data_IF_634204035202
#
_entry.id   IF_634204035202
#
_cell.length_a   1.000
_cell.length_b   1.000
_cell.length_c   1.000
_cell.angle_alpha   90.00
_cell.angle_beta   90.00
_cell.angle_gamma   90.00
#
_symmetry.space_group_name_H-M   'P 1'
#
loop_
_entity.id
_entity.type
_entity.pdbx_description
1 polymer ?
#
# COMPACT_ATOMS: atom_id res chain seq x y z
N UNK A 1 8.31 11.48 -27.77
CA UNK A 1 9.30 11.73 -26.47
C UNK A 1 8.88 13.29 -25.94
N UNK A 2 8.46 13.11 -24.72
CA UNK A 2 7.69 14.20 -24.15
C UNK A 2 8.78 14.58 -22.92
N UNK A 3 9.65 14.68 -22.78
CA UNK A 3 10.61 14.99 -21.48
C UNK A 3 10.18 16.70 -21.18
N UNK A 4 9.69 17.02 -19.99
CA UNK A 4 9.71 18.18 -19.13
C UNK A 4 11.18 19.01 -19.18
N UNK A 5 11.66 20.13 -19.44
CA UNK A 5 12.68 20.40 -19.41
C UNK A 5 12.88 20.76 -17.82
N UNK A 6 11.64 20.73 -16.96
CA UNK A 6 11.57 21.46 -15.65
C UNK A 6 11.86 19.49 -14.33
N UNK A 7 12.58 18.57 -14.92
CA UNK A 7 12.85 17.32 -14.35
C UNK A 7 12.97 17.51 -13.05
N UNK A 8 12.34 18.08 -11.82
CA UNK A 8 12.32 17.93 -10.60
C UNK A 8 12.41 15.89 -10.71
N UNK A 9 13.30 15.45 -9.96
CA UNK A 9 13.43 13.92 -9.75
C UNK A 9 12.00 14.06 -8.50
N UNK A 10 11.38 13.26 -9.67
CA UNK A 10 10.46 12.81 -8.44
C UNK A 10 10.88 11.64 -7.73
N UNK A 11 11.69 11.37 -7.20
CA UNK A 11 12.45 10.85 -6.48
C UNK A 11 12.56 10.86 -5.41
N UNK A 12 12.28 11.88 -4.84
CA UNK A 12 12.81 12.95 -3.79
C UNK A 12 11.45 12.82 -2.77
N UNK A 13 10.52 12.69 -3.16
CA UNK A 13 8.64 13.31 -2.68
C UNK A 13 8.83 11.52 -1.54
N UNK A 14 9.43 10.54 -1.86
CA UNK A 14 8.29 8.92 -1.41
C UNK A 14 9.90 8.14 -0.60
N UNK A 15 10.67 9.21 0.12
CA UNK A 15 11.76 8.42 0.77
C UNK A 15 11.37 8.05 2.07
N UNK A 16 11.87 7.12 2.33
CA UNK A 16 11.32 6.02 3.59
C UNK A 16 11.77 7.34 5.13
N UNK A 17 12.68 7.77 4.86
CA UNK A 17 13.30 8.90 5.61
C UNK A 17 12.26 10.22 5.73
N UNK A 18 11.85 10.94 4.87
CA UNK A 18 10.56 11.42 4.70
C UNK A 18 9.37 11.50 5.34
N UNK A 19 9.00 9.69 4.87
CA UNK A 19 8.36 9.44 5.79
C UNK A 19 7.71 9.33 7.51
N UNK A 20 8.87 8.50 7.35
CA UNK A 20 9.33 8.93 9.31
C UNK A 20 9.45 9.78 9.64
N UNK A 21 9.55 10.94 8.87
CA UNK A 21 10.24 12.31 9.50
C UNK A 21 8.26 13.20 9.63
N UNK A 22 7.91 12.60 8.74
CA UNK A 22 6.25 13.10 8.85
C UNK A 22 5.57 12.57 10.09
N UNK A 23 5.71 10.83 10.29
CA UNK A 23 5.16 10.92 11.12
C UNK A 23 5.61 11.00 12.64
N UNK A 24 6.63 11.29 12.88
CA UNK A 24 7.40 11.31 13.96
C UNK A 24 6.50 13.12 14.14
N UNK A 25 6.58 13.86 13.34
CA UNK A 25 6.14 15.29 13.24
C UNK A 25 4.95 15.71 13.64
N UNK A 26 4.01 14.44 13.28
CA UNK A 26 2.56 14.62 13.38
C UNK A 26 2.16 13.92 15.10
N UNK A 27 2.94 13.31 14.85
CA UNK A 27 2.36 11.91 16.10
C UNK A 27 3.34 12.37 17.29
N UNK A 28 4.53 13.16 17.46
CA UNK A 28 5.49 13.48 18.88
C UNK A 28 5.95 15.48 18.86
N UNK A 29 5.83 16.23 17.83
CA UNK A 29 5.88 17.17 17.83
C UNK A 29 5.08 17.86 18.75
N UNK A 30 4.08 17.44 19.45
CA UNK A 30 3.51 17.94 20.47
C UNK A 30 3.65 19.14 21.28
N UNK A 31 4.07 20.46 21.21
CA UNK A 31 4.79 21.42 21.73
C UNK A 31 4.00 21.47 23.51
N UNK A 32 2.68 20.46 23.33
CA UNK A 32 1.91 20.68 24.81
C UNK A 32 2.28 20.08 25.88
N UNK A 33 3.14 18.95 25.84
CA UNK A 33 3.28 18.59 26.65
C UNK A 33 4.58 17.83 26.52
N UNK A 34 5.36 18.56 27.51
CA UNK A 34 7.07 18.32 27.24
C UNK A 34 7.33 17.07 28.79
N UNK A 35 7.85 15.81 28.68
CA UNK A 35 8.12 15.13 29.43
C UNK A 35 9.94 15.67 30.05
N UNK A 36 9.82 15.41 31.62
CA UNK A 36 11.25 15.21 32.02
C UNK A 36 12.35 14.47 31.32
N UNK A 37 12.45 13.74 30.49
CA UNK A 37 13.02 12.97 29.36
C UNK A 37 13.60 13.73 28.26
N UNK A 38 12.17 14.65 27.92
CA UNK A 38 12.52 15.44 26.81
C UNK A 38 13.35 16.88 26.83
N UNK A 39 13.29 17.59 28.33
CA UNK A 39 14.22 18.80 29.10
C UNK A 39 15.46 18.15 28.93
N UNK A 40 15.67 16.82 29.31
CA UNK A 40 17.05 16.28 29.69
C UNK A 40 17.57 15.92 28.33
N UNK A 41 17.03 15.42 27.35
CA UNK A 41 17.46 15.66 25.80
C UNK A 41 17.94 17.08 25.39
N UNK A 42 16.63 17.87 25.28
CA UNK A 42 16.79 19.44 24.83
C UNK A 42 18.24 19.75 25.41
N UNK A 43 18.36 19.99 26.65
CA UNK A 43 19.60 20.18 27.35
C UNK A 43 20.92 19.55 26.70
N UNK A 44 20.74 18.41 26.39
CA UNK A 44 21.97 17.84 25.93
C UNK A 44 22.38 18.63 24.49
N UNK A 45 21.31 18.35 23.69
CA UNK A 45 21.90 18.80 22.27
C UNK A 45 21.59 20.24 22.41
N UNK A 46 21.30 21.15 23.90
CA UNK A 46 22.03 22.25 23.83
C UNK A 46 23.38 22.78 23.59
N UNK A 47 23.91 21.92 24.67
CA UNK A 47 25.10 22.04 24.99
C UNK A 47 26.01 21.15 24.07
N UNK A 48 25.44 20.42 23.10
CA UNK A 48 26.22 19.99 21.45
C UNK A 48 26.08 21.13 20.75
N UNK A 49 24.99 22.30 20.46
CA UNK A 49 24.99 23.11 20.01
C UNK A 49 26.28 24.17 20.01
N UNK A 50 26.29 24.30 21.34
CA UNK A 50 27.11 25.50 22.45
C UNK A 50 28.70 24.95 21.67
N UNK A 51 28.68 23.45 21.49
CA UNK A 51 29.87 23.15 21.64
C UNK A 51 30.60 23.33 19.99
N UNK A 52 29.76 22.60 19.52
CA UNK A 52 29.62 23.33 17.68
C UNK A 52 29.74 24.65 17.35
N UNK A 53 28.82 25.90 17.79
CA UNK A 53 29.63 26.92 17.78
C UNK A 53 30.38 27.44 18.28
N UNK A 54 31.22 27.08 18.97
CA UNK A 54 32.58 27.11 19.09
C UNK A 54 33.48 26.70 18.05
N UNK A 55 33.32 25.74 18.07
CA UNK A 55 34.10 24.81 16.98
C UNK A 55 34.09 25.66 15.25
N UNK A 56 32.51 26.35 15.40
CA UNK A 56 32.50 26.90 13.94
C UNK A 56 33.42 28.03 14.41
N UNK A 57 32.96 28.61 14.90
CA UNK A 57 33.83 29.99 15.02
C UNK A 57 34.86 30.06 15.00
N UNK A 58 35.86 29.37 15.48
CA UNK A 58 37.39 28.82 15.41
C UNK A 58 37.78 28.63 14.10
N UNK A 59 36.58 27.89 13.36
CA UNK A 59 37.10 27.54 12.30
C UNK A 59 36.95 28.52 11.27
N UNK A 60 35.79 29.16 10.78
CA UNK A 60 35.55 30.32 10.34
C UNK A 60 35.96 32.06 10.48
N UNK A 61 36.57 32.10 12.02
CA UNK A 61 37.79 33.51 12.42
C UNK A 61 38.81 33.84 11.34
N UNK A 62 39.24 32.87 10.54
CA UNK A 62 40.60 33.03 9.54
C UNK A 62 39.55 33.44 8.41
N UNK A 63 38.92 32.76 7.48
CA UNK A 63 37.94 33.44 6.53
C UNK A 63 37.05 34.09 6.61
N UNK A 64 36.71 34.44 7.80
CA UNK A 64 35.87 36.27 7.98
C UNK A 64 37.13 37.02 8.27
N UNK A 65 38.22 36.83 9.00
CA UNK A 65 38.49 38.07 9.19
C UNK A 65 39.79 38.20 7.64
N UNK A 66 39.28 37.34 6.33
CA UNK A 66 39.82 37.91 5.54
C UNK A 66 39.23 38.79 4.67
N UNK A 67 37.76 38.50 4.75
CA UNK A 67 36.59 39.50 4.66
C UNK A 67 36.76 41.07 4.40
N UNK A 68 37.79 41.54 5.65
CA UNK A 68 38.19 42.82 6.42
C UNK A 68 38.97 42.88 4.83
N UNK A 69 39.80 42.76 4.03
CA UNK A 69 40.50 42.82 2.75
C UNK A 69 39.35 43.44 1.91
N UNK A 70 38.02 43.16 1.90
CA UNK A 70 37.30 43.52 0.77
C UNK A 70 36.21 44.85 1.53
N UNK A 71 36.95 45.26 2.74
CA UNK A 71 36.29 46.56 3.45
C UNK A 71 35.00 46.02 4.29
N UNK A 72 34.49 44.43 4.20
CA UNK A 72 33.03 43.82 4.81
C UNK A 72 33.41 43.57 6.59
N UNK A 73 33.08 43.98 7.66
CA UNK A 73 31.51 44.40 7.32
C UNK A 73 31.65 46.02 6.92
N UNK A 74 32.48 47.10 7.17
CA UNK A 74 32.47 48.29 7.02
C UNK A 74 31.79 49.27 8.41
N UNK A 75 31.28 50.39 7.93
CA UNK A 75 31.08 50.84 9.41
C UNK A 75 29.14 50.32 10.03
N UNK A 76 28.58 50.18 9.05
CA UNK A 76 27.14 49.98 8.81
C UNK A 76 26.67 48.42 8.77
N UNK A 77 27.80 47.52 8.49
CA UNK A 77 26.95 46.68 7.97
C UNK A 77 27.01 45.26 9.49
N UNK A 78 25.67 44.07 9.57
CA UNK A 78 26.11 43.54 10.42
C UNK A 78 26.99 42.46 10.27
N UNK A 79 27.53 41.87 11.23
CA UNK A 79 28.69 40.84 11.56
C UNK A 79 28.45 39.20 11.32
N UNK A 80 29.33 38.50 10.65
CA UNK A 80 28.63 37.41 10.39
C UNK A 80 29.17 36.76 11.34
N UNK A 81 28.28 35.57 11.78
CA UNK A 81 28.05 34.71 13.03
C UNK A 81 27.63 33.81 12.65
N UNK A 82 28.55 32.81 12.55
CA UNK A 82 27.64 31.33 12.00
C UNK A 82 27.36 30.15 13.35
N UNK A 83 26.14 29.83 13.20
CA UNK A 83 25.53 29.74 14.34
C UNK A 83 25.43 27.76 14.08
N UNK A 84 25.35 26.77 14.52
CA UNK A 84 25.12 25.55 14.45
C UNK A 84 23.26 25.73 14.38
N UNK A 85 22.46 24.54 13.75
CA UNK A 85 21.14 24.52 14.43
C UNK A 85 20.95 23.09 14.44
N UNK A 86 20.76 21.92 15.01
CA UNK A 86 20.71 21.21 15.96
C UNK A 86 19.32 20.31 15.91
N UNK A 87 18.39 20.14 14.86
CA UNK A 87 17.03 19.53 15.06
C UNK A 87 16.91 18.24 14.49
N UNK A 88 16.31 17.13 15.77
CA UNK A 88 15.53 16.01 15.45
C UNK A 88 15.17 15.81 14.29
N UNK A 89 14.21 16.35 14.26
CA UNK A 89 13.44 15.77 12.47
C UNK A 89 14.22 16.41 11.33
N UNK A 90 15.28 17.02 11.68
CA UNK A 90 16.19 17.54 10.43
C UNK A 90 17.61 16.51 10.04
N UNK A 91 17.70 15.85 11.60
CA UNK A 91 18.28 14.71 11.42
C UNK A 91 17.79 13.54 10.30
N UNK A 92 16.88 13.37 11.32
CA UNK A 92 16.09 12.08 10.09
C UNK A 92 15.86 12.37 8.69
N UNK A 93 16.13 13.33 8.11
CA UNK A 93 16.03 13.48 6.84
C UNK A 93 16.76 13.25 5.96
N UNK A 94 18.36 12.79 6.33
CA UNK A 94 19.78 12.05 5.37
C UNK A 94 19.25 10.98 4.87
N UNK A 95 19.46 10.76 3.74
CA UNK A 95 19.40 9.52 2.72
C UNK A 95 20.11 8.34 3.89
N UNK A 96 20.85 8.20 4.26
CA UNK A 96 21.46 7.49 5.16
C UNK A 96 20.99 7.09 6.67
N UNK A 97 20.12 8.41 7.53
CA UNK A 97 19.23 7.73 8.34
C UNK A 97 18.26 6.49 8.83
N UNK A 98 17.87 6.49 7.52
CA UNK A 98 17.58 5.26 7.47
C UNK A 98 18.52 3.89 6.79
N UNK A 99 18.80 3.07 8.16
CA UNK A 99 19.67 1.70 7.46
C UNK A 99 19.00 0.53 7.78
N UNK A 100 19.40 -0.47 6.98
CA UNK A 100 18.88 -1.52 7.00
C UNK A 100 19.58 -2.47 7.08
N UNK A 101 19.74 -3.42 8.35
CA UNK A 101 21.20 -4.33 8.97
C UNK A 101 21.10 -5.73 8.19
N UNK A 102 22.05 -5.93 7.52
CA UNK A 102 22.44 -7.63 7.03
C UNK A 102 22.67 -8.31 7.95
N UNK A 103 22.09 -9.42 7.94
CA UNK A 103 22.18 -10.10 8.65
C UNK A 103 22.26 -10.50 10.67
N UNK A 104 21.44 -8.90 10.59
CA UNK A 104 21.17 -8.74 12.23
C UNK A 104 22.41 -8.18 12.50
N UNK A 105 23.55 -7.73 11.72
CA UNK A 105 24.89 -7.20 12.12
C UNK A 105 24.46 -5.89 12.11
N UNK A 106 24.98 -4.85 13.30
CA UNK A 106 24.74 -3.56 12.86
C UNK A 106 26.16 -2.90 12.25
N UNK A 107 26.84 -3.16 12.27
CA UNK A 107 28.22 -2.68 11.22
C UNK A 107 27.93 -2.91 9.75
N UNK A 108 27.08 -3.86 9.77
CA UNK A 108 26.74 -3.95 8.08
C UNK A 108 25.80 -3.54 7.84
N UNK A 109 25.37 -2.37 7.77
CA UNK A 109 24.01 -1.65 7.30
C UNK A 109 24.38 -0.99 5.88
N UNK A 110 23.07 -1.11 5.06
CA UNK A 110 22.91 -0.48 4.07
C UNK A 110 21.87 1.05 4.04
N UNK A 111 22.15 2.07 3.22
CA UNK A 111 21.50 3.21 3.08
C UNK A 111 20.00 2.75 2.11
N UNK A 112 18.51 3.13 2.81
CA UNK A 112 17.77 2.83 2.01
C UNK A 112 17.61 2.79 0.68
N UNK A 113 18.28 3.42 0.09
CA UNK A 113 18.44 3.86 -1.23
C UNK A 113 19.17 2.18 -2.33
N UNK A 114 19.77 1.45 -1.52
CA UNK A 114 19.86 -0.27 -2.08
C UNK A 114 18.75 -1.42 -1.35
N UNK A 115 17.55 -0.88 -0.55
CA UNK A 115 16.66 -1.08 -0.25
C UNK A 115 15.91 -1.66 -1.72
N UNK A 116 15.01 -3.07 -2.15
CA UNK A 116 14.09 -2.87 -3.22
C UNK A 116 12.80 -2.40 -2.84
N UNK A 117 12.80 -1.99 -4.12
CA UNK A 117 11.21 -0.72 -4.02
C UNK A 117 10.13 -1.40 -3.88
N UNK A 118 9.98 -2.86 -3.93
CA UNK A 118 8.83 -2.96 -3.00
C UNK A 118 8.52 -3.07 -1.60
N UNK A 119 9.93 -3.65 -0.81
CA UNK A 119 9.84 -3.26 0.25
C UNK A 119 9.55 -2.00 0.51
N UNK A 120 10.42 -1.05 -0.38
CA UNK A 120 9.96 0.74 -0.02
C UNK A 120 8.98 0.73 0.29
N UNK A 121 7.89 0.33 -0.89
CA UNK A 121 6.45 0.50 -1.20
C UNK A 121 5.62 -0.20 0.17
N UNK A 122 5.74 -1.16 0.45
CA UNK A 122 5.40 -1.86 1.63
C UNK A 122 5.15 -0.76 2.50
N UNK A 123 6.58 -0.87 3.35
CA UNK A 123 6.81 0.23 4.52
C UNK A 123 6.03 1.68 4.48
N UNK A 124 5.81 1.84 3.23
CA UNK A 124 5.59 3.09 2.78
C UNK A 124 3.82 3.58 3.20
N UNK A 125 3.31 2.37 2.52
CA UNK A 125 1.59 2.46 2.73
C UNK A 125 1.45 1.81 4.07
N UNK A 126 2.25 1.06 4.82
CA UNK A 126 1.63 0.30 5.96
C UNK A 126 2.05 1.86 6.99
N UNK A 127 3.43 2.46 7.04
CA UNK A 127 3.37 3.44 7.80
C UNK A 127 1.96 5.14 7.50
N UNK A 128 1.63 5.22 6.72
CA UNK A 128 0.31 6.05 6.12
C UNK A 128 -0.80 5.61 6.81
N UNK A 129 -0.95 4.24 6.38
CA UNK A 129 -2.13 3.26 6.84
C UNK A 129 -2.05 3.73 8.07
N UNK A 130 -0.57 3.56 9.73
CA UNK A 130 -0.20 3.74 10.76
C UNK A 130 -0.89 5.65 11.48
N UNK A 131 -0.22 6.37 10.37
CA UNK A 131 -0.27 7.78 10.35
C UNK A 131 -2.18 8.06 10.68
N UNK A 132 -2.51 7.12 9.23
CA UNK A 132 -4.44 8.00 9.40
C UNK A 132 -4.99 6.94 10.39
N UNK A 133 -4.72 6.08 10.65
CA UNK A 133 -5.32 5.58 11.76
C UNK A 133 -5.50 6.63 13.52
N UNK A 134 -3.99 6.90 13.73
CA UNK A 134 -3.66 7.25 14.57
C UNK A 134 -4.17 9.35 14.64
N UNK A 135 -4.11 10.00 13.31
CA UNK A 135 -4.92 10.98 13.48
C UNK A 135 -6.62 10.76 13.88
N UNK A 136 -6.98 9.75 13.49
CA UNK A 136 -8.26 9.73 13.27
C UNK A 136 -8.67 9.11 14.67
N UNK A 137 -7.79 8.38 15.42
CA UNK A 137 -8.08 7.81 17.00
C UNK A 137 -7.93 9.01 18.43
N UNK A 138 -6.56 10.32 17.20
CA UNK A 138 -6.42 11.17 18.21
C UNK A 138 -7.54 12.53 18.65
N UNK A 139 -8.74 11.64 18.91
CA UNK A 139 -9.91 12.75 19.30
C UNK A 139 -9.40 13.67 20.18
N UNK A 140 -8.68 13.96 21.24
CA UNK A 140 -8.24 15.00 22.31
C UNK A 140 -7.95 15.96 21.38
N UNK A 141 -7.65 15.99 20.68
CA UNK A 141 -6.67 17.08 19.37
C UNK A 141 -7.85 17.60 18.89
N UNK A 142 -9.12 17.23 18.17
CA UNK A 142 -10.47 17.72 17.48
C UNK A 142 -11.22 18.57 18.67
N UNK A 143 -11.29 17.58 20.00
CA UNK A 143 -12.16 18.19 21.10
C UNK A 143 -11.87 19.53 21.52
N UNK A 144 -10.11 19.95 21.83
CA UNK A 144 -9.92 21.02 22.01
C UNK A 144 -10.25 21.99 21.01
N UNK A 145 -10.39 22.21 20.01
CA UNK A 145 -10.76 22.57 18.49
C UNK A 145 -12.01 23.74 18.23
N UNK A 146 -13.04 22.84 19.50
CA UNK A 146 -14.17 23.47 19.53
C UNK A 146 -14.99 23.89 18.23
N UNK A 147 -14.88 23.24 17.42
CA UNK A 147 -15.64 23.16 16.44
C UNK A 147 -16.62 22.29 16.61
N UNK A 148 -18.32 22.23 16.23
CA UNK A 148 -19.35 20.85 16.34
C UNK A 148 -18.89 20.01 15.29
N UNK A 149 -18.14 19.06 15.93
CA UNK A 149 -17.48 17.77 15.06
C UNK A 149 -18.36 16.97 14.72
N UNK A 150 -18.32 16.85 13.30
CA UNK A 150 -19.10 15.60 12.30
C UNK A 150 -18.12 14.24 12.97
N UNK A 151 -18.22 13.68 13.03
CA UNK A 151 -17.55 11.91 12.91
C UNK A 151 -16.65 11.61 12.11
N UNK A 152 -15.62 11.96 11.63
CA UNK A 152 -14.64 11.68 10.70
C UNK A 152 -14.79 10.57 10.49
N UNK A 153 -15.01 9.89 8.80
CA UNK A 153 -15.46 8.85 8.44
C UNK A 153 -14.29 8.81 8.04
N UNK A 154 -13.77 6.98 8.19
CA UNK A 154 -12.48 6.60 8.23
C UNK A 154 -12.47 5.69 6.78
N UNK A 155 -11.66 6.24 5.63
CA UNK A 155 -12.38 5.50 4.40
C UNK A 155 -10.99 5.95 4.00
N UNK A 156 -9.92 4.49 3.76
CA UNK A 156 -8.74 4.74 3.30
C UNK A 156 -8.64 4.04 2.00
N UNK A 157 -8.39 4.48 0.62
CA UNK A 157 -8.00 4.26 -0.25
C UNK A 157 -6.59 3.70 -0.61
N UNK A 158 -6.48 2.65 -1.55
CA UNK A 158 -5.15 1.75 -1.46
C UNK A 158 -4.85 1.64 -3.12
N UNK A 159 -4.55 2.19 -4.15
CA UNK A 159 -4.29 1.92 -5.47
C UNK A 159 -3.30 1.18 -5.63
N UNK A 160 -3.61 -0.16 -6.55
CA UNK A 160 -2.24 -1.42 -6.68
C UNK A 160 -1.15 -1.41 -6.08
N UNK A 161 -1.75 -2.13 -4.61
CA UNK A 161 -0.63 -2.58 -3.24
C UNK A 161 0.42 -3.10 -4.08
N UNK A 162 0.17 -4.04 -5.03
CA UNK A 162 0.70 -4.95 -5.44
C UNK A 162 2.05 -4.36 -6.34
N UNK A 163 2.31 -3.32 -7.30
CA UNK A 163 3.34 -2.90 -7.64
C UNK A 163 4.69 -2.80 -6.82
N UNK A 164 5.73 -3.24 -7.91
CA UNK A 164 7.03 -4.37 -7.13
C UNK A 164 6.57 -5.18 -6.03
N UNK A 165 5.56 -5.52 -5.67
CA UNK A 165 5.46 -6.97 -4.46
C UNK A 165 5.84 -8.40 -5.32
N UNK A 166 6.42 -9.14 -4.37
CA UNK A 166 6.27 -11.07 -4.57
C UNK A 166 4.82 -11.06 -4.09
N UNK A 167 4.45 -11.71 -4.99
CA UNK A 167 2.86 -12.29 -5.06
C UNK A 167 2.74 -12.71 -3.11
N UNK A 168 3.47 -13.38 -2.49
CA UNK A 168 3.22 -13.91 -1.39
C UNK A 168 3.36 -12.66 -0.20
N UNK A 169 3.96 -11.66 -0.81
CA UNK A 169 3.62 -10.43 0.04
C UNK A 169 2.38 -9.42 0.07
N UNK A 170 2.23 -9.53 -1.55
CA UNK A 170 1.11 -9.11 -1.72
C UNK A 170 -0.47 -10.24 -1.02
N UNK A 171 -0.07 -11.39 -0.90
CA UNK A 171 -1.52 -11.82 0.27
C UNK A 171 -0.96 -11.64 1.58
N UNK A 172 0.41 -11.66 2.16
CA UNK A 172 0.56 -10.72 3.16
C UNK A 172 -0.08 -9.55 3.70
N UNK A 173 0.19 -8.31 2.70
CA UNK A 173 -0.53 -6.90 2.82
C UNK A 173 -2.15 -7.11 3.07
N UNK A 174 -2.64 -7.62 2.00
CA UNK A 174 -4.19 -7.91 2.38
C UNK A 174 -4.70 -8.18 3.37
N UNK A 175 -4.24 -9.22 3.83
CA UNK A 175 -4.58 -9.70 5.22
C UNK A 175 -4.39 -9.11 6.12
N UNK A 176 -3.56 -8.45 6.02
CA UNK A 176 -2.75 -6.99 7.65
C UNK A 176 -3.31 -5.86 7.22
N UNK A 177 -3.95 -5.92 5.86
CA UNK A 177 -4.36 -4.51 5.78
C UNK A 177 -5.32 -3.61 6.64
N UNK A 178 -6.52 -4.40 6.93
CA UNK A 178 -7.08 -4.04 8.23
C UNK A 178 -6.96 -4.29 9.25
N UNK A 179 -6.05 -5.00 9.84
CA UNK A 179 -5.56 -5.09 11.17
C UNK A 179 -4.72 -3.78 11.38
N UNK A 180 -3.87 -3.13 10.30
CA UNK A 180 -3.07 -2.24 10.29
C UNK A 180 -3.93 -1.24 10.78
N UNK A 181 -5.07 -0.87 9.78
CA UNK A 181 -6.23 0.70 10.52
C UNK A 181 -6.28 -0.09 11.15
N UNK A 182 -7.07 -0.94 12.07
CA UNK A 182 -7.38 -1.08 13.52
C UNK A 182 -6.85 -1.53 14.68
N UNK A 183 -5.88 -2.09 14.42
CA UNK A 183 -5.21 -2.34 15.62
C UNK A 183 -6.18 -3.54 16.53
N UNK A 184 -7.07 -3.90 16.19
CA UNK A 184 -8.14 -4.41 17.04
C UNK A 184 -7.82 -5.20 18.76
N UNK A 185 -6.71 -5.62 18.71
CA UNK A 185 -5.74 -6.37 19.28
C UNK A 185 -5.10 -5.16 20.75
N UNK A 186 -4.76 -4.49 20.08
CA UNK A 186 -4.35 -3.18 21.43
C UNK A 186 -4.87 -1.91 21.14
N UNK A 187 -5.85 -1.48 20.46
CA UNK A 187 -6.51 -0.18 20.21
C UNK A 187 -7.74 -0.20 21.11
N UNK A 188 -7.96 0.02 22.50
CA UNK A 188 -9.22 0.15 23.20
C UNK A 188 -9.94 0.77 22.90
N UNK A 189 -9.52 1.86 22.11
CA UNK A 189 -10.47 3.24 21.79
C UNK A 189 -11.42 2.53 20.63
N UNK A 190 -10.81 1.72 19.63
CA UNK A 190 -11.73 1.33 18.38
C UNK A 190 -12.15 0.24 18.96
N UNK A 191 -11.67 -0.83 20.09
CA UNK A 191 -12.45 -1.90 20.34
C UNK A 191 -13.91 -1.32 20.87
N UNK A 192 -13.52 -0.43 22.15
CA UNK A 192 -14.83 0.26 22.82
C UNK A 192 -15.83 0.98 21.98
N UNK A 193 -15.45 1.70 21.14
CA UNK A 193 -16.66 2.37 20.24
C UNK A 193 -17.20 2.06 18.81
N UNK A 194 -18.19 1.24 18.72
CA UNK A 194 -18.80 0.84 17.44
C UNK A 194 -19.01 1.41 16.70
N UNK A 195 -19.44 2.96 17.25
CA UNK A 195 -19.51 3.89 15.89
C UNK A 195 -18.08 4.28 14.68
N UNK A 196 -16.88 3.84 15.42
CA UNK A 196 -15.34 3.76 14.95
C UNK A 196 -15.91 2.94 13.96
N UNK A 197 -15.91 3.25 12.51
CA UNK A 197 -15.97 2.35 12.12
C UNK A 197 -14.82 2.27 10.74
N UNK A 198 -14.00 1.19 10.53
CA UNK A 198 -13.23 1.77 9.08
C UNK A 198 -13.37 1.23 8.05
N UNK A 199 -13.48 1.68 6.92
CA UNK A 199 -13.24 0.83 5.59
C UNK A 199 -12.36 1.12 4.39
N UNK A 200 -11.61 0.23 4.33
CA UNK A 200 -10.67 0.19 3.35
C UNK A 200 -11.45 -0.29 1.99
N UNK A 201 -10.88 0.26 0.92
CA UNK A 201 -11.12 0.27 -1.01
C UNK A 201 -9.47 -0.01 -0.97
N UNK A 202 -9.96 -1.05 -1.71
CA UNK A 202 -8.36 -1.30 -2.70
C UNK A 202 -8.80 -1.62 -4.19
N UNK A 203 -7.94 -1.12 -5.37
CA UNK A 203 -8.28 -1.13 -6.77
C UNK A 203 -6.78 -2.54 -6.72
N UNK A 204 -7.03 -3.43 -7.67
CA UNK A 204 -5.65 -4.48 -8.07
C UNK A 204 -6.71 -5.20 -9.33
N UNK A 205 -5.17 -5.23 -9.56
CA UNK A 205 -5.26 -5.91 -10.96
C UNK A 205 -4.19 -7.39 -10.56
N UNK A 206 -4.30 -7.63 -9.53
CA UNK A 206 -3.62 -9.13 -8.71
C UNK A 206 -4.47 -10.49 -8.43
N UNK A 207 -4.28 -11.17 -9.02
CA UNK A 207 -5.30 -11.90 -8.87
C UNK A 207 -4.57 -12.78 -7.35
N UNK A 208 -3.72 -12.46 -6.54
CA UNK A 208 -3.20 -13.11 -5.69
C UNK A 208 -3.83 -12.44 -4.31
N UNK A 209 -3.61 -10.79 -4.43
CA UNK A 209 -4.90 -10.02 -4.02
C UNK A 209 -6.42 -10.44 -3.71
N UNK A 210 -6.81 -10.83 -4.93
CA UNK A 210 -8.34 -10.85 -5.31
C UNK A 210 -8.82 -12.52 -4.35
N UNK A 211 -7.66 -13.32 -3.98
CA UNK A 211 -7.69 -14.85 -3.75
C UNK A 211 -7.85 -14.67 -2.21
N UNK A 212 -7.39 -13.51 -1.39
CA UNK A 212 -7.37 -13.60 -0.42
C UNK A 212 -8.19 -12.66 0.96
N UNK A 213 -9.66 -12.34 -0.42
CA UNK A 213 -10.69 -11.46 -0.05
C UNK A 213 -11.81 -12.18 -0.33
N UNK A 214 -12.75 -11.90 0.22
CA UNK A 214 -13.58 -12.91 0.52
C UNK A 214 -14.76 -12.18 -0.62
N UNK A 215 -15.57 -12.69 -1.37
CA UNK A 215 -16.24 -12.71 -2.85
C UNK A 215 -16.99 -11.59 -2.25
N UNK A 216 -18.24 -11.63 -1.07
CA UNK A 216 -18.60 -10.14 -0.57
C UNK A 216 -17.82 -8.68 -0.93
N UNK A 217 -16.68 -9.00 -0.21
CA UNK A 217 -16.28 -7.62 -0.79
C UNK A 217 -15.70 -7.34 -2.56
N UNK A 218 -15.69 -8.29 -3.29
CA UNK A 218 -15.29 -7.55 -4.49
C UNK A 218 -16.34 -6.76 -5.36
N UNK A 219 -16.03 -6.25 -6.13
CA UNK A 219 -16.24 -5.20 -7.05
C UNK A 219 -15.99 -5.43 -8.46
N UNK A 220 -16.22 -6.06 -9.36
CA UNK A 220 -15.53 -6.31 -10.44
C UNK A 220 -15.80 -5.52 -11.45
N UNK A 221 -14.86 -4.43 -12.23
CA UNK A 221 -15.04 -3.78 -13.13
C UNK A 221 -14.98 -4.35 -14.60
N UNK A 222 -16.39 -4.67 -14.94
CA UNK A 222 -16.74 -4.89 -16.23
C UNK A 222 -16.70 -4.14 -17.64
N UNK A 223 -15.58 -4.68 -18.47
CA UNK A 223 -15.74 -3.72 -19.51
C UNK A 223 -16.32 -3.87 -20.36
N UNK A 224 -17.92 -3.06 -20.94
CA UNK A 224 -18.57 -3.26 -22.11
C UNK A 224 -18.61 -2.30 -22.59
N UNK A 225 -19.01 -2.77 -24.41
CA UNK A 225 -19.39 -1.61 -25.04
C UNK A 225 -20.67 -1.24 -25.09
N UNK A 226 -20.99 0.05 -24.62
CA UNK A 226 -22.25 0.81 -24.53
C UNK A 226 -23.13 0.99 -25.92
N UNK A 227 -24.03 0.23 -26.61
CA UNK A 227 -24.89 0.19 -27.65
C UNK A 227 -25.24 1.47 -28.23
N UNK A 228 -25.15 2.38 -27.53
CA UNK A 228 -25.83 3.87 -27.87
C UNK A 228 -24.86 4.83 -28.31
N UNK A 229 -23.73 4.48 -27.17
CA UNK A 229 -22.54 5.76 -27.11
C UNK A 229 -21.26 5.04 -28.26
N UNK A 230 -21.37 3.51 -28.38
CA UNK A 230 -20.32 2.63 -28.96
C UNK A 230 -19.09 3.49 -28.72
N UNK A 231 -18.51 3.36 -27.65
CA UNK A 231 -17.93 3.66 -26.44
C UNK A 231 -17.63 2.20 -25.44
N UNK A 232 -16.33 1.91 -25.30
CA UNK A 232 -16.14 1.22 -24.45
C UNK A 232 -16.14 1.98 -22.79
N UNK A 233 -16.99 1.55 -21.89
CA UNK A 233 -17.72 1.99 -20.67
C UNK A 233 -17.66 0.67 -19.51
N UNK A 234 -17.09 1.14 -18.16
CA UNK A 234 -17.26 0.22 -17.45
C UNK A 234 -18.42 0.14 -16.24
N UNK A 235 -18.62 -1.15 -16.39
CA UNK A 235 -19.79 -1.26 -15.46
C UNK A 235 -19.50 -2.20 -14.08
N UNK A 236 -19.71 -1.43 -12.90
CA UNK A 236 -19.35 -2.64 -11.63
C UNK A 236 -20.45 -3.44 -11.23
N UNK A 237 -20.16 -4.69 -11.27
CA UNK A 237 -20.58 -6.03 -10.77
C UNK A 237 -20.34 -6.24 -9.41
N UNK A 238 -21.22 -5.93 -8.47
CA UNK A 238 -21.64 -6.67 -7.05
C UNK A 238 -21.47 -8.29 -6.94
N UNK A 239 -20.04 -8.75 -6.32
CA UNK A 239 -20.44 -10.11 -6.24
C UNK A 239 -20.82 -10.71 -5.34
N UNK A 240 -21.24 -9.93 -4.33
CA UNK A 240 -21.63 -10.33 -2.77
C UNK A 240 -23.03 -11.58 -3.00
N UNK A 241 -23.90 -11.03 -4.32
CA UNK A 241 -25.23 -11.38 -4.17
C UNK A 241 -25.11 -12.40 -5.64
N UNK A 242 -23.95 -12.91 -5.94
CA UNK A 242 -23.58 -13.79 -6.87
C UNK A 242 -24.29 -15.30 -6.68
N UNK A 243 -24.42 -15.63 -5.71
CA UNK A 243 -25.34 -16.82 -5.49
C UNK A 243 -26.49 -17.22 -4.47
N UNK A 244 -26.98 -15.55 -4.42
CA UNK A 244 -28.28 -15.24 -3.49
C UNK A 244 -28.17 -16.06 -2.08
N UNK A 245 -29.64 -17.24 -1.63
CA UNK A 245 -29.00 -17.83 -0.65
C UNK A 245 -28.82 -19.25 -0.75
N UNK A 246 -28.14 -19.73 -2.21
CA UNK A 246 -27.22 -20.98 -1.82
C UNK A 246 -25.85 -20.79 -1.65
N UNK A 247 -25.29 -21.35 -0.12
CA UNK A 247 -24.52 -20.96 0.55
C UNK A 247 -23.53 -22.44 0.33
N UNK A 248 -24.40 -23.32 -0.48
CA UNK A 248 -23.38 -24.81 -0.71
C UNK A 248 -22.63 -24.41 -1.85
N UNK A 249 -23.09 -23.81 -2.87
CA UNK A 249 -22.54 -23.43 -4.37
C UNK A 249 -21.70 -21.91 -4.12
N UNK A 250 -22.25 -21.38 -3.32
CA UNK A 250 -20.90 -20.11 -2.64
C UNK A 250 -20.21 -20.69 -1.88
N UNK A 251 -19.67 -21.57 -0.94
CA UNK A 251 -18.76 -21.76 -0.29
C UNK A 251 -17.67 -22.72 -1.80
N UNK A 252 -18.65 -23.43 -2.73
CA UNK A 252 -17.71 -24.60 -3.35
C UNK A 252 -16.88 -23.89 -4.23
N UNK A 253 -17.81 -22.69 -5.06
CA UNK A 253 -16.88 -21.60 -5.71
C UNK A 253 -15.89 -21.24 -5.33
N UNK A 254 -15.93 -20.55 -4.18
CA UNK A 254 -15.00 -19.62 -3.31
C UNK A 254 -13.91 -20.51 -2.66
N UNK A 255 -14.16 -21.46 -2.24
CA UNK A 255 -12.90 -22.81 -2.42
C UNK A 255 -12.40 -22.82 -3.65
N UNK A 256 -13.26 -22.83 -4.65
CA UNK A 256 -12.02 -23.58 -5.81
C UNK A 256 -11.26 -22.57 -6.33
N UNK A 257 -11.76 -21.09 -6.23
CA UNK A 257 -10.99 -19.76 -6.64
C UNK A 257 -10.04 -19.95 -5.68
N UNK A 258 -10.07 -19.93 -4.53
CA UNK A 258 -8.74 -19.98 -3.64
C UNK A 258 -7.48 -20.70 -3.83
N UNK A 259 -7.95 -21.79 -3.86
CA UNK A 259 -7.33 -23.22 -3.91
C UNK A 259 -6.80 -23.70 -5.41
N UNK A 260 -7.18 -23.27 -6.22
CA UNK A 260 -6.46 -23.24 -7.59
C UNK A 260 -6.19 -21.97 -8.08
N UNK A 261 -5.67 -20.64 -7.35
CA UNK A 261 -5.54 -19.87 -7.84
C UNK A 261 -5.65 -19.25 -9.02
N UNK A 262 -7.35 -19.24 -9.03
CA UNK A 262 -7.93 -19.24 -10.71
C UNK A 262 -8.19 -17.79 -10.82
N UNK A 263 -7.38 -17.74 -12.08
CA UNK A 263 -7.05 -16.49 -12.57
C UNK A 263 -8.55 -16.01 -13.44
N UNK A 264 -10.06 -16.64 -13.32
CA UNK A 264 -11.10 -16.18 -13.25
C UNK A 264 -11.09 -15.18 -13.84
N UNK A 265 -10.97 -13.89 -12.75
CA UNK A 265 -11.75 -12.59 -12.88
C UNK A 265 -10.37 -11.43 -14.16
N UNK A 266 -9.46 -11.90 -14.59
CA UNK A 266 -8.68 -11.67 -15.44
C UNK A 266 -9.01 -12.13 -16.65
N UNK A 267 -9.71 -13.37 -17.05
CA UNK A 267 -9.54 -14.30 -18.00
C UNK A 267 -10.16 -13.55 -19.11
N UNK A 268 -10.31 -13.87 -20.24
CA UNK A 268 -11.19 -13.19 -21.32
C UNK A 268 -11.87 -14.07 -21.93
N UNK A 269 -11.44 -15.29 -21.26
CA UNK A 269 -12.96 -16.80 -21.58
C UNK A 269 -12.09 -17.84 -20.71
N UNK A 270 -13.29 -18.83 -20.13
CA UNK A 270 -12.97 -19.83 -19.38
C UNK A 270 -13.14 -21.24 -19.93
N UNK A 271 -11.97 -21.86 -19.60
CA UNK A 271 -12.53 -23.16 -20.05
C UNK A 271 -12.75 -24.36 -18.53
N UNK A 272 -14.01 -24.45 -18.50
CA UNK A 272 -14.47 -25.82 -17.45
C UNK A 272 -13.96 -27.22 -17.65
N UNK A 273 -13.06 -27.69 -17.20
CA UNK A 273 -12.68 -29.38 -17.43
C UNK A 273 -12.98 -30.08 -16.39
N UNK A 274 -13.85 -31.22 -16.49
CA UNK A 274 -13.92 -32.44 -15.30
C UNK A 274 -12.54 -33.19 -14.65
N UNK A 275 -11.41 -32.78 -15.15
CA UNK A 275 -10.28 -33.49 -14.59
C UNK A 275 -9.12 -32.90 -14.84
N UNK A 276 -7.85 -33.54 -14.55
CA UNK A 276 -6.91 -33.22 -14.96
C UNK A 276 -5.92 -33.36 -16.09
N UNK A 277 -6.37 -34.71 -16.19
CA UNK A 277 -6.05 -35.01 -17.74
C UNK A 277 -6.89 -33.88 -18.78
N UNK A 278 -7.50 -33.51 -19.15
CA UNK A 278 -7.88 -32.39 -19.81
C UNK A 278 -7.43 -31.27 -19.86
N UNK A 279 -7.20 -31.08 -18.44
CA UNK A 279 -6.38 -29.52 -17.53
C UNK A 279 -5.07 -29.44 -18.28
N UNK A 280 -4.66 -30.52 -18.49
CA UNK A 280 -3.03 -30.99 -18.77
C UNK A 280 -3.12 -30.78 -20.42
N UNK A 281 -3.88 -31.41 -21.03
CA UNK A 281 -4.11 -31.39 -22.50
C UNK A 281 -4.87 -29.94 -23.26
N UNK A 282 -5.58 -29.26 -22.49
CA UNK A 282 -6.09 -27.94 -23.04
C UNK A 282 -5.28 -27.17 -23.48
N UNK A 283 -4.13 -26.42 -23.27
CA UNK A 283 -3.19 -25.90 -23.12
C UNK A 283 -2.36 -26.03 -24.47
N UNK A 284 -2.12 -27.45 -24.62
CA UNK A 284 -1.93 -27.76 -26.24
C UNK A 284 -2.80 -27.61 -27.40
N UNK A 285 -3.79 -28.35 -27.20
CA UNK A 285 -4.97 -27.77 -28.02
C UNK A 285 -5.52 -26.05 -28.00
N UNK A 286 -5.61 -25.42 -27.43
CA UNK A 286 -5.37 -23.92 -27.09
C UNK A 286 -4.56 -23.39 -28.74
N UNK A 287 -3.21 -23.84 -28.36
CA UNK A 287 -1.85 -23.61 -28.98
C UNK A 287 -2.02 -24.27 -30.46
N UNK A 288 -2.87 -25.38 -30.68
CA UNK A 288 -3.00 -25.93 -31.97
C UNK A 288 -3.49 -25.33 -32.88
N UNK A 289 -4.95 -24.19 -31.80
CA UNK A 289 -5.58 -23.17 -32.91
C UNK A 289 -5.24 -22.16 -32.95
N UNK A 290 -3.92 -21.78 -32.19
CA UNK A 290 -3.36 -20.71 -32.33
C UNK A 290 -4.14 -19.52 -31.62
N UNK A 291 -4.73 -19.88 -30.63
CA UNK A 291 -5.27 -19.05 -29.27
C UNK A 291 -4.70 -18.93 -27.96
N UNK A 292 -2.97 -19.14 -28.12
CA UNK A 292 -2.59 -18.85 -26.58
C UNK A 292 -1.93 -17.48 -26.66
N UNK A 293 -2.81 -16.48 -27.31
CA UNK A 293 -2.76 -14.98 -26.77
C UNK A 293 -4.17 -14.63 -26.10
N UNK A 294 -4.74 -15.21 -26.04
CA UNK A 294 -6.04 -14.43 -25.80
C UNK A 294 -6.62 -15.00 -24.26
N UNK A 295 -5.44 -14.84 -23.36
CA UNK A 295 -5.52 -15.18 -22.11
C UNK A 295 -6.92 -16.11 -21.22
N UNK A 296 -7.09 -16.88 -22.25
CA UNK A 296 -7.90 -18.08 -21.56
C UNK A 296 -7.34 -18.47 -20.19
N UNK A 297 -8.47 -18.90 -19.43
CA UNK A 297 -7.90 -19.64 -18.13
C UNK A 297 -8.86 -20.90 -18.15
N UNK A 298 -7.72 -21.97 -17.94
CA UNK A 298 -8.70 -23.27 -18.20
C UNK A 298 -8.76 -23.77 -16.54
N UNK A 299 -9.81 -24.43 -15.82
CA UNK A 299 -10.33 -24.73 -14.57
C UNK A 299 -10.83 -25.88 -14.59
N UNK A 300 -10.04 -26.43 -13.97
CA UNK A 300 -10.22 -28.73 -13.17
C UNK A 300 -11.33 -27.95 -12.46
N UNK A 301 -12.67 -28.73 -12.34
CA UNK A 301 -13.59 -28.93 -11.40
C UNK A 301 -13.78 -30.38 -11.51
N UNK A 302 -12.74 -30.85 -10.25
CA UNK A 302 -12.80 -32.17 -10.02
C UNK A 302 -14.24 -32.99 -9.66
N UNK A 303 -15.16 -33.75 -11.09
CA UNK A 303 -16.18 -34.13 -11.39
C UNK A 303 -17.19 -33.02 -11.27
N UNK A 304 -18.63 -33.96 -11.62
CA UNK A 304 -19.85 -32.93 -12.68
C UNK A 304 -20.19 -31.89 -11.63
N UNK A 305 -19.62 -30.95 -11.49
CA UNK A 305 -19.70 -29.69 -10.69
C UNK A 305 -20.01 -27.86 -11.55
N UNK A 306 -19.69 -27.99 -12.61
CA UNK A 306 -19.56 -27.09 -13.62
C UNK A 306 -20.70 -26.64 -13.88
N UNK A 307 -22.08 -26.79 -13.65
CA UNK A 307 -22.99 -25.95 -13.29
C UNK A 307 -23.13 -24.90 -12.16
N UNK A 308 -22.50 -25.31 -10.95
CA UNK A 308 -22.06 -24.01 -9.80
C UNK A 308 -21.53 -23.16 -10.56
N UNK A 309 -21.02 -22.92 -11.64
CA UNK A 309 -19.86 -21.90 -11.78
C UNK A 309 -20.86 -21.01 -12.50
N UNK A 310 -21.97 -21.73 -12.86
CA UNK A 310 -22.74 -20.80 -13.90
C UNK A 310 -23.58 -19.16 -13.75
N UNK A 311 -24.16 -19.31 -12.56
CA UNK A 311 -24.15 -17.43 -11.82
C UNK A 311 -22.91 -16.93 -11.60
N UNK A 312 -21.73 -17.67 -11.41
CA UNK A 312 -20.90 -16.51 -11.50
C UNK A 312 -20.24 -16.21 -12.62
N UNK A 313 -20.06 -17.18 -13.89
CA UNK A 313 -19.76 -16.62 -15.06
C UNK A 313 -20.68 -15.90 -15.53
N UNK A 314 -21.62 -16.28 -16.08
CA UNK A 314 -22.73 -15.34 -16.48
C UNK A 314 -22.88 -13.79 -15.96
N UNK A 315 -22.37 -13.44 -14.66
CA UNK A 315 -22.64 -12.36 -13.73
C UNK A 315 -21.59 -11.52 -14.23
N UNK A 316 -20.15 -12.35 -14.33
CA UNK A 316 -19.23 -11.48 -14.70
C UNK A 316 -18.87 -11.62 -16.36
N UNK A 317 -19.61 -12.09 -16.98
CA UNK A 317 -20.21 -11.98 -18.51
C UNK A 317 -19.10 -12.60 -18.95
N UNK A 318 -18.03 -13.29 -19.05
CA UNK A 318 -16.98 -13.92 -19.00
C UNK A 318 -17.69 -15.54 -19.75
N UNK A 319 -17.32 -15.43 -21.07
CA UNK A 319 -17.25 -16.89 -22.25
C UNK A 319 -16.73 -17.74 -21.66
N UNK A 320 -18.09 -19.09 -21.37
CA UNK A 320 -17.52 -20.31 -20.88
C UNK A 320 -17.64 -21.21 -21.73
N UNK A 321 -17.31 -21.99 -21.81
CA UNK A 321 -16.76 -23.44 -22.67
C UNK A 321 -16.66 -24.63 -21.00
N UNK A 322 -17.88 -25.57 -21.34
CA UNK A 322 -17.74 -26.54 -20.21
C UNK A 322 -16.95 -27.72 -21.20
N UNK A 323 -16.26 -28.72 -20.69
CA UNK A 323 -16.27 -29.88 -21.21
C UNK A 323 -15.71 -30.75 -20.30
N UNK A 324 -16.51 -31.80 -20.53
CA UNK A 324 -17.17 -32.77 -19.52
C UNK A 324 -17.43 -34.78 -20.28
N UNK A 325 -16.90 -35.24 -19.23
CA UNK A 325 -17.31 -36.89 -20.30
C UNK A 325 -19.03 -37.02 -20.41
N UNK A 326 -19.31 -37.35 -21.46
CA UNK A 326 -20.91 -38.55 -21.50
C UNK A 326 -20.57 -39.49 -20.20
N UNK A 327 -20.97 -39.38 -19.14
CA UNK A 327 -21.26 -40.57 -18.33
C UNK A 327 -22.21 -41.62 -18.83
N UNK A 328 -22.48 -42.69 -19.36
CA UNK A 328 -23.43 -43.07 -19.27
C UNK A 328 -24.52 -43.81 -18.27
N UNK A 329 -25.17 -43.39 -17.74
CA UNK A 329 -25.79 -43.79 -16.74
C UNK A 329 -26.36 -44.65 -16.93
N UNK A 330 -26.26 -46.35 -16.27
CA UNK A 330 -26.97 -47.49 -15.90
C UNK A 330 -28.24 -47.31 -15.64
N UNK A 331 -29.07 -47.55 -16.38
CA UNK A 331 -30.59 -46.69 -15.87
C UNK A 331 -31.41 -48.25 -15.26
#
# INVERSE_FOLDING_TARGET
>A
EFSDPEGRNDNDIDTLSRQLQSYYKSNFEDETQIDLDDLKLLGEMKRATETYDEKLDRSFKAPIAELNNINYPGFQNPEIHVKSHVNIVDSITHESSVQFTVQGDAELSLPEKYNGLGLRNLISIYLKMVQFREQWTNLDRIDKAGINHIEPIHLVFIEEPEAHLHAQAQQVFIRKAMDALTNDSTNEILRNNKDLTTQLVVSTHSNHIVNEVDMCHLRYFKRIIDDNIKIPVSEVVNLSRTFGDDNDTKRFVTRYIRLTHCDIFFADAIILVEGAAERILMPKFIRDENMDNFYISVIEINGSHAHRFDSLTQKLGIPTLIITDIDAQEG
#
